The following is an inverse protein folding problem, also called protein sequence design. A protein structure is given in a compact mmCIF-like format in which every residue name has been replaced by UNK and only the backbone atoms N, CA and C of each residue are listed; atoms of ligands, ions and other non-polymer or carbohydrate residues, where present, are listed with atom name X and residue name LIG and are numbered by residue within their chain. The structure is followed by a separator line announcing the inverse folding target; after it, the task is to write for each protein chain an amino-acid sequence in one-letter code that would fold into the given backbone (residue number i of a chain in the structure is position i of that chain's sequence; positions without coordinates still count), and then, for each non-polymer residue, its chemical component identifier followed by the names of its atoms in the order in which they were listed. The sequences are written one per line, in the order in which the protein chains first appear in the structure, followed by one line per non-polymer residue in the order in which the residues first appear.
data_IF_294193289018
#
_entry.id   IF_294193289018
#
_cell.length_a   1.000
_cell.length_b   1.000
_cell.length_c   1.000
_cell.angle_alpha   90.00
_cell.angle_beta   90.00
_cell.angle_gamma   90.00
#
_symmetry.space_group_name_H-M   'P 1'
#
loop_
_entity.id
_entity.type
_entity.pdbx_description
1 polymer ?
#
# COMPACT_ATOMS: atom_id res chain seq x y z
N UNK A 1 33.41 43.92 -7.98
CA UNK A 1 32.72 42.63 -8.36
C UNK A 1 33.31 41.45 -8.30
N UNK A 2 32.39 40.72 -7.20
CA UNK A 2 32.82 40.00 -6.48
C UNK A 2 31.29 38.91 -6.33
N UNK A 3 30.97 38.28 -7.64
CA UNK A 3 29.69 37.60 -7.35
C UNK A 3 29.94 36.53 -6.28
N UNK A 4 29.02 36.27 -5.30
CA UNK A 4 28.89 35.16 -4.21
C UNK A 4 27.87 34.17 -5.01
N UNK A 5 28.81 33.04 -5.15
CA UNK A 5 27.78 31.58 -5.26
C UNK A 5 27.15 31.57 -4.50
N UNK A 6 25.76 31.33 -4.46
CA UNK A 6 24.83 30.94 -3.71
C UNK A 6 25.30 29.34 -3.43
N UNK A 7 25.96 29.09 -2.29
CA UNK A 7 25.98 27.33 -1.93
C UNK A 7 24.71 27.32 -1.26
N UNK A 8 24.12 26.70 -1.65
CA UNK A 8 22.67 26.39 -1.05
C UNK A 8 23.12 25.08 -0.03
N UNK A 9 23.44 24.85 1.31
CA UNK A 9 23.36 23.89 2.24
C UNK A 9 22.50 23.45 2.74
N UNK A 10 21.95 22.09 1.69
CA UNK A 10 21.25 21.48 1.99
C UNK A 10 21.54 21.12 3.10
N UNK A 11 20.96 21.96 4.18
CA UNK A 11 20.81 20.76 5.80
C UNK A 11 20.33 19.41 5.55
N UNK A 12 21.00 18.51 6.10
CA UNK A 12 20.75 17.20 5.90
C UNK A 12 20.32 16.89 7.24
N UNK A 13 18.80 17.12 7.42
CA UNK A 13 18.10 16.96 8.57
C UNK A 13 16.04 16.90 8.77
N UNK A 14 15.58 15.94 7.81
CA UNK A 14 14.50 15.27 8.63
C UNK A 14 14.55 14.18 8.62
N UNK A 15 14.95 13.34 9.61
CA UNK A 15 14.79 12.32 9.99
C UNK A 15 13.07 11.77 9.79
N UNK A 16 12.38 11.62 8.82
CA UNK A 16 10.85 11.55 8.32
C UNK A 16 10.99 10.16 9.38
N UNK A 17 9.99 10.17 10.37
CA UNK A 17 9.79 8.61 11.27
C UNK A 17 8.76 7.78 10.25
N UNK A 18 9.80 6.59 9.59
CA UNK A 18 9.27 5.76 9.56
C UNK A 18 7.87 5.53 9.80
N UNK A 19 7.09 5.20 9.26
CA UNK A 19 5.54 5.09 9.97
C UNK A 19 5.25 3.92 10.26
N UNK A 20 5.06 3.32 11.60
CA UNK A 20 4.85 1.55 12.11
C UNK A 20 3.88 1.10 11.24
N UNK A 21 4.02 -0.10 10.70
CA UNK A 21 3.05 -0.62 9.58
C UNK A 21 2.74 -2.21 10.17
N UNK A 22 1.55 -2.76 9.47
CA UNK A 22 1.69 -4.25 9.76
C UNK A 22 1.28 -4.95 8.45
N UNK A 23 2.07 -6.44 8.68
CA UNK A 23 1.86 -6.96 7.53
C UNK A 23 0.47 -7.96 7.37
N UNK A 24 -0.34 -7.91 6.71
CA UNK A 24 -1.63 -9.36 6.62
C UNK A 24 -0.79 -9.84 5.14
N UNK A 25 -0.65 -11.07 5.17
CA UNK A 25 -0.69 -12.00 4.32
C UNK A 25 -1.00 -13.92 4.56
N UNK A 26 -1.85 -14.37 3.72
CA UNK A 26 -1.67 -15.91 3.27
C UNK A 26 -1.05 -16.61 2.94
N UNK A 27 -0.52 -18.07 3.29
CA UNK A 27 0.67 -18.70 3.25
C UNK A 27 0.41 -20.17 2.78
N UNK A 28 0.53 -21.23 2.44
CA UNK A 28 0.74 -22.43 2.35
C UNK A 28 2.09 -22.70 3.29
N UNK A 29 1.61 -23.78 3.96
CA UNK A 29 2.69 -24.59 4.66
C UNK A 29 4.45 -24.42 4.21
N UNK A 30 4.65 -24.13 2.73
CA UNK A 30 5.81 -24.01 2.71
C UNK A 30 5.99 -22.56 1.67
N UNK A 31 5.04 -21.66 2.20
CA UNK A 31 5.15 -20.23 2.21
C UNK A 31 4.99 -19.65 1.02
N UNK A 32 3.97 -20.51 0.29
CA UNK A 32 3.57 -19.92 -1.20
C UNK A 32 2.62 -19.09 -0.97
N UNK A 33 2.81 -17.94 -1.68
CA UNK A 33 1.42 -16.72 -1.13
C UNK A 33 0.65 -16.53 -2.71
N UNK A 34 1.51 -17.31 -3.75
CA UNK A 34 0.54 -17.01 -5.26
C UNK A 34 1.81 -17.57 -6.27
N UNK A 35 0.52 -17.95 -7.72
CA UNK A 35 1.11 -18.60 -8.68
C UNK A 35 0.14 -18.09 -10.21
N UNK A 36 1.29 -17.82 -10.59
CA UNK A 36 0.62 -16.97 -11.61
C UNK A 36 -0.11 -15.97 -11.27
N UNK A 37 0.60 -15.05 -11.06
CA UNK A 37 -0.07 -13.40 -10.29
C UNK A 37 -1.68 -13.40 -9.71
N UNK A 38 -1.82 -14.61 -9.34
CA UNK A 38 -3.58 -15.05 -8.74
C UNK A 38 -2.84 -15.80 -7.30
N UNK A 39 -4.00 -15.60 -6.36
CA UNK A 39 -4.00 -16.58 -5.36
C UNK A 39 -4.27 -18.35 -5.93
N UNK A 40 -3.74 -19.42 -5.65
CA UNK A 40 -3.95 -20.50 -5.84
C UNK A 40 -5.01 -21.11 -5.89
N UNK A 41 -6.05 -20.43 -4.13
CA UNK A 41 -7.15 -20.80 -3.39
C UNK A 41 -7.68 -19.84 -3.67
N UNK A 42 -9.13 -20.36 -2.96
CA UNK A 42 -10.70 -19.53 -3.30
C UNK A 42 -10.84 -20.11 -1.82
N UNK A 43 -10.64 -19.12 -1.13
CA UNK A 43 -10.82 -18.85 0.54
C UNK A 43 -11.87 -17.78 0.81
N UNK A 44 -13.00 -17.51 0.92
CA UNK A 44 -13.65 -16.47 0.86
C UNK A 44 -13.67 -16.07 2.22
N UNK A 45 -13.34 -16.80 2.96
CA UNK A 45 -13.11 -16.66 4.56
C UNK A 45 -11.78 -15.69 4.65
N UNK A 46 -11.05 -15.74 4.23
CA UNK A 46 -9.80 -15.59 4.40
C UNK A 46 -9.79 -14.30 3.79
N UNK A 47 -10.46 -13.57 2.24
CA UNK A 47 -10.93 -12.38 2.07
C UNK A 47 -11.63 -11.65 2.88
N UNK A 48 -12.90 -12.11 3.59
CA UNK A 48 -13.78 -11.35 4.63
C UNK A 48 -12.68 -11.02 5.75
N UNK A 49 -11.55 -12.10 6.58
CA UNK A 49 -10.71 -11.64 7.72
C UNK A 49 -10.00 -10.07 6.63
N UNK A 50 -9.23 -10.43 5.76
CA UNK A 50 -8.47 -9.32 5.70
C UNK A 50 -9.32 -8.19 5.02
N UNK A 51 -10.57 -8.04 4.67
CA UNK A 51 -11.52 -6.42 4.93
C UNK A 51 -11.22 -6.40 6.09
N UNK A 52 -11.97 -7.08 6.73
CA UNK A 52 -12.52 -6.43 8.50
C UNK A 52 -11.01 -6.23 9.10
N UNK A 53 -10.08 -6.99 9.61
CA UNK A 53 -8.82 -6.26 9.63
C UNK A 53 -7.99 -5.30 9.11
N UNK A 54 -8.12 -4.75 7.44
CA UNK A 54 -7.70 -3.98 6.95
C UNK A 54 -8.57 -2.36 7.06
N UNK A 55 -10.23 -2.93 7.34
CA UNK A 55 -10.70 -1.68 7.36
C UNK A 55 -11.14 -1.28 9.13
N UNK A 56 -10.86 -1.97 10.24
CA UNK A 56 -11.20 -1.70 11.13
C UNK A 56 -10.34 -0.70 11.98
N UNK A 57 -10.62 0.11 12.08
CA UNK A 57 -10.04 1.70 12.91
C UNK A 57 -10.30 1.82 14.29
N UNK A 58 -9.78 1.78 15.46
CA UNK A 58 -10.26 2.65 16.80
C UNK A 58 -10.95 4.00 16.40
N UNK A 59 -10.38 4.50 15.74
CA UNK A 59 -10.81 6.11 15.87
C UNK A 59 -11.87 6.03 14.43
N UNK A 60 -13.22 6.79 14.64
CA UNK A 60 -13.96 6.73 13.86
C UNK A 60 -13.52 7.86 12.85
N UNK A 61 -12.46 8.65 13.11
CA UNK A 61 -12.20 9.65 12.06
C UNK A 61 -11.61 9.19 10.68
N UNK A 62 -11.01 8.06 11.70
CA UNK A 62 -9.60 7.76 10.27
C UNK A 62 -10.11 6.34 9.62
N UNK A 63 -9.13 6.31 8.96
CA UNK A 63 -9.36 4.88 7.38
C UNK A 63 -7.27 4.60 7.97
N UNK A 64 -7.67 3.17 7.73
CA UNK A 64 -6.39 2.66 7.20
C UNK A 64 -5.82 2.95 6.03
N UNK A 65 -4.65 2.39 5.93
CA UNK A 65 -3.81 2.65 4.65
C UNK A 65 -3.50 0.93 3.89
N UNK A 66 -3.99 0.56 2.34
CA UNK A 66 -3.55 -0.68 2.09
C UNK A 66 -2.22 -0.11 0.94
N UNK A 67 -0.96 -0.81 1.51
CA UNK A 67 -0.18 -0.57 0.56
C UNK A 67 0.17 -1.88 0.06
N UNK A 68 -0.04 -1.97 -1.56
CA UNK A 68 0.17 -2.70 -2.24
C UNK A 68 1.12 -2.86 -3.41
N UNK A 69 1.93 -3.81 -4.22
CA UNK A 69 2.07 -3.98 -5.46
C UNK A 69 1.79 -3.69 -6.54
N UNK A 70 2.58 -3.24 -7.71
CA UNK A 70 1.66 -3.17 -8.86
C UNK A 70 0.60 -4.51 -9.37
N UNK A 71 1.63 -5.50 -9.50
CA UNK A 71 0.90 -6.67 -9.87
C UNK A 71 -0.41 -7.01 -8.95
N UNK A 72 0.22 -7.24 -7.46
CA UNK A 72 -1.16 -7.73 -6.85
C UNK A 72 -2.28 -6.54 -6.77
N UNK A 73 -2.32 -5.35 -7.80
CA UNK A 73 -3.52 -4.51 -7.66
C UNK A 73 -4.36 -4.79 -8.60
N UNK A 74 -3.39 -5.64 -10.10
CA UNK A 74 -3.95 -6.18 -11.10
C UNK A 74 -3.99 -7.26 -10.98
N UNK A 75 -3.98 -7.48 -9.72
CA UNK A 75 -4.92 -9.67 -9.77
C UNK A 75 -6.16 -9.39 -9.04
N UNK A 76 -6.38 -8.33 -8.73
CA UNK A 76 -7.78 -7.80 -7.76
C UNK A 76 -9.01 -7.65 -8.93
N UNK A 77 -10.37 -8.28 -9.15
CA UNK A 77 -11.18 -7.96 -10.25
C UNK A 77 -11.36 -6.27 -9.90
N UNK A 78 -11.58 -5.84 -11.36
CA UNK A 78 -12.01 -4.54 -11.59
C UNK A 78 -12.93 -4.17 -10.77
N UNK A 79 -13.87 -4.63 -10.64
CA UNK A 79 -15.36 -4.12 -10.09
C UNK A 79 -14.91 -3.76 -8.74
N UNK A 80 -14.00 -4.84 -8.02
CA UNK A 80 -13.48 -4.32 -6.57
C UNK A 80 -12.24 -3.58 -6.54
N UNK A 81 -12.04 -3.30 -7.46
CA UNK A 81 -10.82 -2.05 -7.17
C UNK A 81 -11.28 -0.26 -7.20
N UNK A 82 -11.38 0.75 -6.37
CA UNK A 82 -10.52 0.21 -5.45
C UNK A 82 -11.20 -0.18 -4.41
N UNK A 83 -10.23 -0.97 -3.34
CA UNK A 83 -10.61 -1.34 -2.31
C UNK A 83 -11.74 -0.57 -1.24
N UNK A 84 -13.25 -0.25 -0.93
CA UNK A 84 -13.82 0.64 -0.18
C UNK A 84 -13.21 0.65 1.42
N UNK A 85 -13.56 1.85 1.50
CA UNK A 85 -13.12 2.01 3.04
C UNK A 85 -11.79 2.29 3.14
N UNK A 86 -11.02 2.35 3.08
CA UNK A 86 -9.44 2.63 3.12
C UNK A 86 -8.74 2.93 1.93
N UNK A 87 -7.43 3.90 2.23
CA UNK A 87 -6.84 4.47 1.53
C UNK A 87 -5.99 3.49 0.71
N UNK A 88 -5.77 3.36 -0.97
CA UNK A 88 -5.18 2.12 -1.76
C UNK A 88 -3.81 3.10 -1.80
N UNK A 89 -3.00 2.61 -1.72
CA UNK A 89 -1.76 2.79 -1.46
C UNK A 89 -0.57 2.11 -2.70
N UNK A 90 -0.68 2.40 -4.20
CA UNK A 90 -0.26 1.40 -5.28
C UNK A 90 1.26 1.46 -5.40
N UNK A 91 2.33 0.72 -5.02
CA UNK A 91 3.83 0.72 -5.37
C UNK A 91 4.04 0.41 -6.76
N UNK A 92 4.29 1.92 -8.03
CA UNK A 92 4.80 1.40 -8.96
C UNK A 92 6.02 2.08 -9.19
N UNK A 93 7.00 1.53 -10.26
CA UNK A 93 8.13 2.27 -10.68
C UNK A 93 8.29 3.08 -11.80
N UNK A 94 6.71 2.95 -12.47
CA UNK A 94 6.68 3.91 -13.50
C UNK A 94 5.88 5.01 -12.94
N UNK A 95 6.42 6.70 -13.43
CA UNK A 95 6.02 7.76 -12.51
C UNK A 95 4.30 8.22 -12.72
N UNK A 96 3.88 7.37 -13.15
CA UNK A 96 2.55 7.96 -12.97
C UNK A 96 1.68 7.81 -12.29
N UNK A 97 1.99 8.78 -11.70
CA UNK A 97 0.90 9.02 -9.67
C UNK A 97 -0.57 9.21 -10.42
N UNK A 98 -1.42 7.88 -10.26
CA UNK A 98 -2.82 8.30 -10.46
C UNK A 98 -2.79 7.99 -8.92
N UNK A 99 -3.31 9.30 -7.73
CA UNK A 99 -3.77 9.17 -6.95
C UNK A 99 -5.59 8.80 -7.12
N UNK A 100 -6.10 7.78 -6.86
CA UNK A 100 -7.19 7.34 -7.35
C UNK A 100 -7.90 7.77 -5.21
N UNK A 101 -8.40 9.00 -5.45
CA UNK A 101 -9.22 8.94 -4.51
C UNK A 101 -10.87 9.03 -4.26
N UNK A 102 -11.14 8.21 -3.51
CA UNK A 102 -12.61 7.66 -3.75
C UNK A 102 -13.01 7.61 -1.99
#
# INVERSE_FOLDING_TARGET
MAGADIVVNLSNGSSNPLRSYQVVVATTQTMGIGKDGKLPWNLPSDLKFFKEVTMVTSDPGKRNAVIIGRKTWESIPPEKRPLPGRLNVRLTRFGSFDIATC
#
